data_IF_136628036794
#
_entry.id   IF_136628036794
#
_cell.length_a   1.000
_cell.length_b   1.000
_cell.length_c   1.000
_cell.angle_alpha   90.00
_cell.angle_beta   90.00
_cell.angle_gamma   90.00
#
_symmetry.space_group_name_H-M   'P 1'
#
loop_
_entity.id
_entity.type
_entity.pdbx_description
1 polymer ?
#
# COMPACT_ATOMS: atom_id res chain seq x y z
N UNK A 1 -16.67 -7.12 -6.81
CA UNK A 1 -16.54 -8.26 -5.84
C UNK A 1 -16.76 -7.74 -4.44
N UNK A 2 -17.39 -8.97 -3.61
CA UNK A 2 -18.28 -8.38 -2.33
C UNK A 2 -16.75 -8.06 -1.80
N UNK A 3 -17.17 -6.57 -0.71
CA UNK A 3 -16.69 -5.77 -0.20
C UNK A 3 -16.54 -7.01 1.02
N UNK A 4 -15.20 -7.38 1.63
CA UNK A 4 -15.19 -8.07 3.02
C UNK A 4 -15.66 -7.38 4.07
N UNK A 5 -16.81 -7.70 4.60
CA UNK A 5 -17.58 -6.99 5.71
C UNK A 5 -16.76 -6.81 7.04
N UNK A 6 -16.17 -6.13 6.90
CA UNK A 6 -15.55 -5.73 8.24
C UNK A 6 -16.01 -5.50 9.22
N UNK A 7 -16.30 -6.27 10.62
CA UNK A 7 -16.68 -5.57 11.29
C UNK A 7 -16.61 -4.01 11.95
N UNK A 8 -17.65 -3.51 11.94
CA UNK A 8 -17.87 -2.18 12.46
C UNK A 8 -16.64 -2.03 13.44
N UNK A 9 -15.54 -0.84 13.24
CA UNK A 9 -14.56 -0.52 14.10
C UNK A 9 -13.65 -0.83 13.32
N UNK A 10 -13.27 -2.02 12.49
CA UNK A 10 -11.65 -2.56 12.00
C UNK A 10 -11.43 -1.98 10.51
N UNK A 11 -10.19 -1.38 10.46
CA UNK A 11 -9.70 -1.00 8.80
C UNK A 11 -8.59 -1.75 9.00
N UNK A 12 -8.37 -2.05 7.33
CA UNK A 12 -7.31 -2.78 6.94
C UNK A 12 -6.10 -1.83 6.74
N UNK A 13 -5.25 -2.30 7.58
CA UNK A 13 -3.78 -1.38 7.67
C UNK A 13 -2.44 -1.82 8.22
N UNK A 14 -2.21 -3.24 6.83
CA UNK A 14 -1.56 -4.31 7.64
C UNK A 14 0.16 -3.35 7.18
N UNK A 15 1.16 -4.16 8.32
CA UNK A 15 2.33 -3.88 8.10
C UNK A 15 2.95 -3.91 6.60
N UNK A 16 4.19 -3.65 6.46
CA UNK A 16 4.85 -3.93 5.52
C UNK A 16 5.66 -5.23 5.52
N UNK A 17 5.65 -6.28 5.78
CA UNK A 17 5.76 -7.77 6.28
C UNK A 17 4.60 -7.93 5.98
N UNK A 18 3.72 -8.19 6.24
CA UNK A 18 2.19 -8.33 6.05
C UNK A 18 1.54 -8.49 4.49
N UNK A 19 1.95 -7.63 4.19
CA UNK A 19 1.94 -7.08 2.71
C UNK A 19 3.06 -7.75 1.59
N UNK A 20 4.14 -8.42 2.02
CA UNK A 20 5.13 -9.61 1.39
C UNK A 20 4.33 -10.78 2.19
N UNK A 21 4.47 -11.09 3.16
CA UNK A 21 3.67 -12.17 3.59
C UNK A 21 2.83 -13.05 3.28
N UNK A 22 1.04 -11.99 3.00
CA UNK A 22 0.34 -12.83 2.87
C UNK A 22 -0.64 -12.21 1.73
N UNK A 23 0.06 -11.44 1.04
CA UNK A 23 -0.14 -10.71 -0.42
C UNK A 23 0.98 -10.96 -1.39
N UNK A 24 2.09 -10.12 -1.75
CA UNK A 24 3.20 -10.68 -2.49
C UNK A 24 3.65 -11.65 -2.64
N UNK A 25 4.01 -12.61 -1.61
CA UNK A 25 4.34 -14.00 -1.68
C UNK A 25 3.72 -14.70 -2.28
N UNK A 26 1.63 -15.18 -1.93
CA UNK A 26 1.14 -16.25 -2.59
C UNK A 26 0.92 -15.61 -3.74
N UNK A 27 0.85 -14.38 -4.27
CA UNK A 27 0.85 -14.17 -5.54
C UNK A 27 2.01 -14.48 -6.41
N UNK A 28 3.31 -14.07 -5.94
CA UNK A 28 4.29 -14.95 -6.86
C UNK A 28 4.09 -16.45 -6.60
N UNK A 29 3.24 -17.01 -6.97
CA UNK A 29 3.21 -18.43 -6.53
C UNK A 29 4.08 -19.52 -5.47
N UNK A 30 4.41 -18.33 -4.85
CA UNK A 30 5.63 -18.64 -3.42
C UNK A 30 5.35 -19.59 -2.29
N UNK A 31 3.77 -19.57 -2.87
CA UNK A 31 2.82 -20.40 -1.65
C UNK A 31 1.68 -19.28 -0.40
N UNK A 32 1.12 -19.76 0.13
CA UNK A 32 0.74 -19.26 1.40
C UNK A 32 -1.32 -18.62 1.04
N UNK A 33 -1.63 -18.44 1.97
CA UNK A 33 -3.21 -17.83 0.97
C UNK A 33 -3.37 -16.17 1.03
N UNK A 34 -4.00 -16.12 -0.05
CA UNK A 34 -4.28 -14.55 -0.35
C UNK A 34 -5.42 -14.00 0.64
N UNK A 35 -5.43 -13.08 1.21
CA UNK A 35 -6.61 -12.17 1.78
C UNK A 35 -7.22 -11.58 0.53
N UNK A 36 -8.16 -11.89 -0.13
CA UNK A 36 -8.99 -11.31 -1.18
C UNK A 36 -10.09 -9.82 -0.64
N UNK A 37 -9.41 -9.00 -1.42
CA UNK A 37 -10.70 -8.13 -1.89
C UNK A 37 -10.34 -6.94 -0.59
N UNK A 38 -9.42 -6.37 -0.28
CA UNK A 38 -8.83 -5.48 0.31
C UNK A 38 -7.67 -4.62 0.08
N UNK A 39 -7.06 -4.82 -1.53
CA UNK A 39 -6.03 -4.51 -2.16
C UNK A 39 -6.59 -4.29 -3.70
N UNK A 40 -6.81 -3.51 -3.87
CA UNK A 40 -7.56 -2.89 -5.35
C UNK A 40 -6.39 -3.07 -6.49
N UNK A 41 -7.05 -3.90 -7.57
CA UNK A 41 -6.31 -4.15 -9.07
C UNK A 41 -6.40 -3.82 -10.33
N UNK A 42 -5.64 -3.75 -10.63
CA UNK A 42 -6.19 -2.75 -12.36
C UNK A 42 -5.94 -1.59 -12.40
N UNK A 43 -5.26 -0.68 -10.92
CA UNK A 43 -5.35 1.02 -11.20
C UNK A 43 -4.14 1.20 -11.34
N UNK A 44 -3.90 1.55 -12.43
CA UNK A 44 -2.64 1.97 -12.82
C UNK A 44 -1.92 3.51 -11.80
N UNK A 45 -1.82 3.52 -10.77
CA UNK A 45 -1.39 4.13 -9.42
C UNK A 45 0.00 4.89 -9.94
N UNK A 46 0.90 4.99 -10.95
CA UNK A 46 1.94 5.48 -11.46
C UNK A 46 1.59 6.99 -12.56
N UNK A 47 0.60 6.53 -13.15
CA UNK A 47 0.06 7.51 -14.06
C UNK A 47 -0.93 8.03 -13.53
N UNK A 48 -1.89 8.21 -12.73
CA UNK A 48 -3.09 8.71 -12.03
C UNK A 48 -2.61 9.72 -10.80
N UNK A 49 -3.28 11.19 -11.08
CA UNK A 49 -3.49 12.01 -9.92
C UNK A 49 -3.41 10.98 -8.70
N UNK A 50 -3.18 11.56 -7.26
CA UNK A 50 -3.62 10.72 -6.10
C UNK A 50 -4.60 11.02 -5.67
N UNK A 51 -5.59 12.52 -6.35
CA UNK A 51 -7.01 12.52 -6.27
C UNK A 51 -7.60 11.69 -6.80
N UNK A 52 -7.39 10.75 -7.44
CA UNK A 52 -8.59 9.98 -8.96
C UNK A 52 -8.36 8.57 -8.66
N UNK A 53 -7.70 8.13 -7.35
CA UNK A 53 -7.41 6.77 -6.81
C UNK A 53 -8.73 6.59 -6.18
N UNK A 54 -9.14 5.07 -6.52
CA UNK A 54 -10.58 4.57 -5.76
C UNK A 54 -10.08 4.48 -4.66
N UNK A 55 -9.97 5.22 -3.62
CA UNK A 55 -10.05 4.86 -2.01
C UNK A 55 -11.32 4.50 -1.64
N UNK A 56 -11.61 3.78 -0.36
CA UNK A 56 -12.68 3.27 0.09
C UNK A 56 -12.85 4.30 0.85
N UNK A 57 -14.14 4.20 1.26
CA UNK A 57 -14.80 5.23 2.10
C UNK A 57 -14.45 4.87 3.36
N UNK A 58 -14.09 3.68 4.39
CA UNK A 58 -13.67 3.21 5.31
C UNK A 58 -12.33 3.58 5.31
N UNK A 59 -11.74 3.87 4.51
CA UNK A 59 -9.94 4.81 4.59
C UNK A 59 -10.51 5.92 4.32
N UNK A 60 -10.89 6.79 4.29
CA UNK A 60 -11.17 8.38 4.97
C UNK A 60 -11.52 8.51 5.63
N UNK A 61 -10.71 10.00 6.55
CA UNK A 61 -10.75 10.07 7.24
C UNK A 61 -11.44 11.32 7.29
N UNK A 62 -12.02 11.83 9.07
CA UNK A 62 -11.65 13.33 9.09
C UNK A 62 -10.33 14.06 8.85
N UNK A 63 -10.17 15.45 8.75
CA UNK A 63 -9.61 16.62 8.39
C UNK A 63 -8.46 15.94 7.11
N UNK A 64 -8.93 15.09 6.38
CA UNK A 64 -8.10 14.82 5.02
C UNK A 64 -7.49 13.30 4.92
N UNK A 65 -7.56 12.96 5.93
CA UNK A 65 -6.25 11.69 6.19
C UNK A 65 -6.73 11.22 5.66
N UNK A 66 -6.40 10.16 4.75
CA UNK A 66 -6.91 9.42 3.31
C UNK A 66 -5.74 8.35 3.02
N UNK A 67 -5.66 6.70 2.43
CA UNK A 67 -5.03 5.50 2.70
C UNK A 67 -5.71 4.51 1.80
N UNK A 68 -5.12 3.86 0.78
CA UNK A 68 -5.26 2.86 0.08
C UNK A 68 -3.98 2.43 -0.28
N UNK A 69 -4.56 0.64 -0.60
CA UNK A 69 -3.28 -0.31 -1.37
C UNK A 69 -3.77 -0.71 -2.32
N UNK A 70 -2.72 -0.80 -3.15
CA UNK A 70 -3.02 -1.19 -4.82
C UNK A 70 -2.07 -1.84 -5.05
N UNK A 71 -2.43 -3.01 -6.08
CA UNK A 71 -1.88 -3.73 -6.63
C UNK A 71 -1.17 -4.09 -7.82
N UNK A 72 -0.34 -4.09 -8.78
CA UNK A 72 0.57 -4.14 -9.75
C UNK A 72 1.13 -4.58 -10.15
N UNK A 73 1.33 -5.78 -11.27
CA UNK A 73 2.56 -5.83 -11.73
C UNK A 73 3.04 -5.41 -12.88
N UNK A 74 4.52 -5.32 -12.87
CA UNK A 74 5.25 -4.42 -13.97
C UNK A 74 6.35 -4.98 -13.82
N UNK A 75 7.04 -4.38 -15.55
CA UNK A 75 8.38 -4.73 -15.55
C UNK A 75 9.32 -4.67 -14.62
N UNK A 76 10.10 -5.62 -14.82
CA UNK A 76 11.46 -4.97 -13.69
C UNK A 76 12.44 -4.20 -14.52
N UNK A 77 12.56 -2.78 -14.21
CA UNK A 77 13.23 -1.25 -14.28
C UNK A 77 12.47 -0.82 -14.61
N UNK A 78 11.10 -0.65 -15.01
CA UNK A 78 10.00 0.33 -14.61
C UNK A 78 10.12 1.22 -13.83
N UNK A 79 10.43 2.39 -14.57
CA UNK A 79 10.63 3.63 -13.72
C UNK A 79 9.21 4.43 -13.51
N UNK A 80 8.74 5.45 -12.63
CA UNK A 80 7.78 6.42 -12.68
C UNK A 80 7.74 7.08 -13.91
N UNK A 81 6.84 7.10 -14.89
CA UNK A 81 6.60 7.69 -15.88
C UNK A 81 7.13 9.01 -16.00
N UNK A 82 7.84 9.50 -16.93
CA UNK A 82 7.95 10.81 -17.49
C UNK A 82 7.04 12.14 -16.65
N UNK A 83 7.38 13.19 -16.05
CA UNK A 83 6.41 13.83 -15.30
C UNK A 83 5.59 14.52 -16.47
N UNK A 84 4.36 14.59 -16.99
CA UNK A 84 3.30 14.92 -17.84
C UNK A 84 2.87 16.28 -17.24
N UNK A 85 2.15 17.13 -17.94
CA UNK A 85 1.71 18.31 -17.73
C UNK A 85 0.81 17.90 -16.63
N UNK A 86 -0.06 16.84 -15.92
CA UNK A 86 -1.00 16.67 -14.72
C UNK A 86 0.03 16.44 -13.54
N UNK A 87 1.62 16.30 -13.67
CA UNK A 87 2.55 15.88 -12.09
C UNK A 87 3.03 14.57 -12.36
N UNK A 88 3.68 14.04 -11.24
CA UNK A 88 4.53 12.74 -11.12
C UNK A 88 4.69 12.40 -9.38
N UNK A 89 4.92 10.62 -9.63
CA UNK A 89 5.55 10.45 -8.37
C UNK A 89 7.17 10.30 -8.53
N UNK A 90 7.60 11.44 -7.75
CA UNK A 90 9.04 11.22 -7.51
C UNK A 90 9.47 10.53 -6.16
N UNK A 91 10.39 9.65 -6.71
CA UNK A 91 10.98 8.43 -5.33
C UNK A 91 12.07 9.78 -4.78
N UNK A 92 12.10 9.14 -2.91
CA UNK A 92 12.67 10.26 -2.34
C UNK A 92 12.99 8.67 -1.08
N UNK A 93 14.25 9.38 -0.67
CA UNK A 93 14.93 8.81 0.60
C UNK A 93 15.87 7.74 0.55
N UNK A 94 16.18 7.09 1.31
CA UNK A 94 17.25 5.87 1.59
C UNK A 94 16.09 4.60 1.51
N UNK A 95 16.85 3.65 0.19
CA UNK A 95 16.21 2.60 0.18
C UNK A 95 15.66 1.69 1.04
N UNK A 96 14.60 0.84 1.45
CA UNK A 96 14.11 -0.15 2.24
C UNK A 96 14.40 -1.44 1.46
N UNK A 97 14.99 -2.57 1.93
CA UNK A 97 15.28 -3.77 1.58
C UNK A 97 14.45 -4.23 0.39
N UNK A 98 13.24 -3.83 0.45
CA UNK A 98 11.52 -4.24 -0.07
C UNK A 98 10.47 -3.39 0.02
N UNK A 99 11.04 -1.74 0.68
CA UNK A 99 9.90 -0.66 0.46
C UNK A 99 10.99 0.95 0.31
N UNK A 100 10.30 0.81 -0.79
CA UNK A 100 10.48 2.46 -1.47
C UNK A 100 9.30 3.53 -1.06
N UNK A 101 9.81 5.01 -1.24
CA UNK A 101 9.32 5.91 -0.66
C UNK A 101 8.83 6.97 -2.15
N UNK A 102 7.74 7.59 -2.20
CA UNK A 102 7.72 8.43 -3.28
C UNK A 102 6.77 9.50 -2.98
N UNK A 103 7.13 11.00 -3.86
CA UNK A 103 5.93 11.96 -2.73
C UNK A 103 5.42 12.38 -4.32
N UNK A 104 4.45 12.98 -4.57
CA UNK A 104 3.08 13.90 -5.85
C UNK A 104 4.05 14.51 -5.76
N UNK A 105 3.87 15.06 -7.11
CA UNK A 105 4.88 16.49 -7.61
C UNK A 105 4.15 17.28 -8.51
N UNK A 106 2.86 18.18 -8.74
CA UNK A 106 2.51 18.50 -9.08
C UNK A 106 1.06 18.45 -9.14
N UNK A 107 0.27 19.91 -9.66
CA UNK A 107 -0.90 20.34 -9.78
C UNK A 107 -1.46 21.81 -9.73
N UNK A 108 -2.54 22.24 -10.27
CA UNK A 108 -2.68 23.25 -9.71
C UNK A 108 -2.42 24.34 -8.60
N UNK A 109 -2.59 23.81 -7.85
CA UNK A 109 -3.40 23.74 -6.18
C UNK A 109 -2.06 23.37 -5.34
N UNK A 110 -1.67 24.44 -4.47
CA UNK A 110 -0.55 24.31 -3.52
C UNK A 110 -1.67 23.07 -2.18
N UNK A 111 -1.36 22.07 -2.00
CA UNK A 111 -2.38 21.61 -1.27
C UNK A 111 -1.18 21.40 0.28
N UNK A 112 -1.53 21.36 1.13
CA UNK A 112 -1.00 21.52 2.56
C UNK A 112 -0.51 20.41 2.51
N UNK A 113 -1.05 19.42 2.42
CA UNK A 113 -0.83 18.01 2.97
C UNK A 113 -0.25 17.28 1.87
N UNK A 114 1.11 16.90 1.25
CA UNK A 114 2.21 16.27 0.68
C UNK A 114 1.18 14.65 0.72
N UNK A 115 1.10 14.57 -1.00
CA UNK A 115 0.59 12.80 -1.08
C UNK A 115 1.71 11.98 -1.42
N UNK A 116 1.74 10.86 -0.33
CA UNK A 116 3.01 10.20 -0.52
C UNK A 116 2.69 8.78 -0.60
N UNK A 117 3.51 7.77 -1.64
CA UNK A 117 3.17 6.79 -1.82
C UNK A 117 4.58 5.85 -1.29
N UNK A 118 4.33 4.55 -0.23
CA UNK A 118 5.08 3.40 -0.21
C UNK A 118 4.92 2.03 -1.42
N UNK A 119 5.72 2.10 -2.17
CA UNK A 119 6.03 0.72 -2.77
C UNK A 119 6.59 -0.46 -2.22
N UNK A 120 5.70 -1.72 -2.34
CA UNK A 120 6.44 -2.80 -1.37
C UNK A 120 6.60 -3.63 -2.31
N UNK A 121 7.39 -4.49 -2.61
CA UNK A 121 8.27 -5.19 -3.88
C UNK A 121 9.15 -6.35 -2.78
N UNK A 122 8.79 -7.63 -3.84
CA UNK A 122 9.11 -9.02 -3.53
C UNK A 122 10.68 -9.07 -3.67
N UNK A 123 11.57 -9.30 -2.62
CA UNK A 123 13.00 -9.59 -3.33
C UNK A 123 13.19 -10.63 -4.08
N UNK A 124 13.29 -10.64 -5.74
CA UNK A 124 13.44 -11.28 -6.46
C UNK A 124 15.16 -12.13 -6.17
N UNK A 125 15.87 -11.64 -5.75
CA UNK A 125 17.13 -12.15 -5.41
C UNK A 125 17.58 -13.48 -4.35
N UNK A 126 16.16 -13.51 -3.82
CA UNK A 126 16.19 -14.54 -2.65
C UNK A 126 15.83 -15.51 -2.89
N UNK A 127 16.79 -16.64 -2.41
CA UNK A 127 16.55 -17.66 -2.99
C UNK A 127 15.12 -18.63 -3.24
N UNK A 128 14.26 -18.38 -2.63
CA UNK A 128 12.96 -18.82 -2.62
C UNK A 128 12.22 -18.55 -3.66
N UNK A 129 12.53 -17.18 -4.29
CA UNK A 129 11.75 -16.67 -5.41
C UNK A 129 12.38 -17.44 -7.07
N UNK A 130 14.13 -17.62 -6.74
CA UNK A 130 14.31 -18.39 -7.94
C UNK A 130 14.14 -19.79 -8.00
N UNK A 131 13.76 -20.30 -6.92
CA UNK A 131 13.47 -22.05 -7.24
C UNK A 131 12.13 -21.83 -7.49
N UNK A 132 11.21 -21.13 -7.55
CA UNK A 132 10.05 -20.82 -8.21
C UNK A 132 9.70 -20.61 -9.17
N UNK A 133 10.46 -19.77 -9.74
CA UNK A 133 10.52 -19.38 -11.04
C UNK A 133 12.09 -19.33 -11.47
N UNK A 134 12.24 -20.96 -12.02
CA UNK A 134 13.60 -21.31 -12.44
C UNK A 134 13.79 -20.53 -13.94
N UNK A 135 12.59 -20.23 -14.71
CA UNK A 135 12.52 -19.18 -15.83
C UNK A 135 13.28 -18.25 -15.83
N UNK A 136 14.64 -17.91 -16.68
CA UNK A 136 15.01 -16.11 -16.70
C UNK A 136 13.61 -15.29 -17.11
N UNK A 137 12.85 -15.52 -18.09
CA UNK A 137 12.07 -14.58 -19.03
C UNK A 137 10.91 -14.32 -17.98
N UNK A 138 10.38 -15.17 -17.02
CA UNK A 138 9.60 -15.07 -15.92
C UNK A 138 10.01 -14.05 -14.71
N UNK A 139 10.99 -13.67 -14.62
CA UNK A 139 12.28 -13.09 -13.94
C UNK A 139 12.00 -11.20 -13.93
N UNK A 140 11.55 -11.26 -15.31
CA UNK A 140 10.88 -9.69 -15.75
C UNK A 140 9.44 -9.08 -15.36
N UNK A 141 8.74 -10.03 -14.54
CA UNK A 141 7.18 -9.47 -13.81
C UNK A 141 7.54 -9.25 -12.72
N UNK A 142 7.69 -8.02 -11.99
CA UNK A 142 7.44 -7.64 -10.02
C UNK A 142 6.58 -7.51 -10.01
N UNK A 143 6.07 -8.17 -9.05
CA UNK A 143 5.12 -7.53 -8.02
C UNK A 143 5.26 -6.50 -7.56
N UNK A 144 4.15 -5.96 -7.12
CA UNK A 144 4.17 -5.15 -6.46
C UNK A 144 2.63 -4.28 -5.75
N UNK A 145 2.81 -3.73 -4.47
CA UNK A 145 1.46 -3.08 -3.50
C UNK A 145 2.07 -1.40 -3.48
N UNK A 146 0.82 -0.78 -4.46
CA UNK A 146 1.47 0.53 -3.60
C UNK A 146 0.54 1.01 -2.37
N UNK A 147 1.40 1.84 -1.09
CA UNK A 147 0.41 2.21 -0.80
C UNK A 147 0.55 3.71 -0.24
N UNK A 148 -0.73 4.27 -0.79
CA UNK A 148 -1.32 5.64 -1.48
C UNK A 148 -1.37 6.27 -0.08
N UNK A 149 -1.28 7.01 0.33
CA UNK A 149 -1.92 7.84 1.65
C UNK A 149 -1.32 9.26 1.48
N UNK A 150 -2.44 10.18 2.27
CA UNK A 150 -2.13 11.96 2.75
C UNK A 150 -2.55 11.61 4.54
N UNK A 151 -1.73 12.43 5.19
CA UNK A 151 -1.70 12.58 6.30
C UNK A 151 -2.76 13.58 6.69
N UNK A 152 -3.01 13.68 7.94
CA UNK A 152 -4.11 15.17 8.47
C UNK A 152 -3.57 16.43 8.83
N UNK A 153 -4.11 17.29 7.78
CA UNK A 153 -3.66 18.90 7.79
C UNK A 153 -3.83 19.15 9.63
N UNK A 154 -3.30 19.60 10.03
CA UNK A 154 -3.19 19.86 11.76
C UNK A 154 -4.01 18.87 12.88
N UNK A 155 -3.38 18.91 14.34
CA UNK A 155 -3.09 17.79 15.02
C UNK A 155 -4.88 17.19 15.20
N UNK A 156 -5.45 16.53 15.45
CA UNK A 156 -6.64 16.53 15.94
C UNK A 156 -6.42 16.70 17.64
N UNK A 157 -7.94 17.20 17.93
CA UNK A 157 -7.94 17.76 19.77
C UNK A 157 -7.25 16.45 20.36
N UNK A 158 -6.47 16.84 21.55
CA UNK A 158 -6.56 15.70 22.56
C UNK A 158 -7.43 15.11 23.12
N UNK A 159 -8.03 13.94 22.94
CA UNK A 159 -8.84 13.65 23.59
C UNK A 159 -7.88 12.39 24.54
N UNK A 160 -7.47 12.43 25.73
CA UNK A 160 -7.56 11.90 26.66
C UNK A 160 -7.04 10.13 26.65
N UNK A 161 -6.12 9.72 27.14
CA UNK A 161 -5.58 8.42 27.74
C UNK A 161 -6.78 7.91 28.49
N UNK A 162 -6.41 6.54 27.33
CA UNK A 162 -7.15 5.25 28.51
C UNK A 162 -6.15 4.36 27.31
N UNK A 163 -5.26 3.72 28.75
CA UNK A 163 -4.31 2.42 28.78
C UNK A 163 -5.45 1.14 28.90
N UNK A 164 -4.99 0.36 27.81
CA UNK A 164 -5.89 -1.06 28.25
C UNK A 164 -4.92 -2.35 27.13
N UNK A 165 -4.84 -3.35 27.86
CA UNK A 165 -4.13 -4.57 27.78
C UNK A 165 -4.31 -5.45 26.20
N UNK A 166 -2.78 -5.89 26.13
CA UNK A 166 -3.06 -6.80 24.86
C UNK A 166 -3.73 -8.09 25.14
N UNK A 167 -5.30 -8.37 24.45
CA UNK A 167 -5.61 -10.00 24.26
C UNK A 167 -4.98 -10.04 22.73
N UNK A 168 -4.60 -11.03 23.30
CA UNK A 168 -4.27 -12.27 21.47
C UNK A 168 -5.29 -12.73 21.38
N UNK A 169 -5.17 -12.13 20.11
CA UNK A 169 -6.73 -12.43 19.18
C UNK A 169 -6.13 -13.10 17.88
N UNK A 170 -6.16 -14.44 17.45
CA UNK A 170 -6.08 -15.02 16.06
C UNK A 170 -5.55 -14.41 14.82
N UNK A 171 -4.70 -15.10 14.52
CA UNK A 171 -3.43 -15.09 13.34
C UNK A 171 -4.59 -13.71 11.86
N UNK A 172 -5.78 -14.00 11.98
CA UNK A 172 -6.52 -13.08 10.87
C UNK A 172 -6.77 -11.59 11.70
N UNK A 173 -6.08 -11.40 12.34
CA UNK A 173 -6.61 -9.99 13.36
C UNK A 173 -5.20 -9.00 12.91
N UNK A 174 -4.37 -9.52 12.55
CA UNK A 174 -2.44 -8.90 12.36
C UNK A 174 -2.74 -7.84 11.52
N UNK A 175 -3.68 -7.70 10.35
CA UNK A 175 -3.54 -7.16 8.94
C UNK A 175 -4.99 -6.51 9.43
N UNK A 176 -6.05 -6.77 10.41
CA UNK A 176 -6.93 -5.68 10.69
C UNK A 176 -6.56 -5.01 11.93
N UNK A 177 -6.90 -3.66 12.09
CA UNK A 177 -6.65 -2.67 13.22
C UNK A 177 -8.06 -2.33 13.63
N UNK A 178 -8.30 -1.97 14.93
CA UNK A 178 -9.37 -1.07 15.28
C UNK A 178 -9.19 0.08 14.65
N UNK A 179 -10.24 0.93 14.12
CA UNK A 179 -10.20 2.08 13.85
C UNK A 179 -10.30 3.24 14.56
N UNK A 180 -9.27 4.24 15.23
CA UNK A 180 -8.67 5.00 16.35
C UNK A 180 -10.28 6.20 15.55
N UNK A 181 -10.96 6.03 16.34
CA UNK A 181 -12.06 7.03 16.83
C UNK A 181 -11.50 8.63 16.55
#
# INVERSE_FOLDING_TARGET
>A
MANPNLTAGYVFQPTGLELIDHYLVPRAGLGGDIFPGFIDEGVDVLSLPPRELPFRENHIRDYGEVWGFFFAAKLAGETCPTPGAGGCWVQYGTEKPFAYRYTWKGGAVWSPARWLMKEYRLNRDAAAFRRAHPDPEARDVVFVVHKVYRKPVLPPPADSSSSDSKEEGSERSMVLKRKRS
#
